data_IF_182836756998
#
_entry.id   IF_182836756998
#
_cell.length_a   1.000
_cell.length_b   1.000
_cell.length_c   1.000
_cell.angle_alpha   90.00
_cell.angle_beta   90.00
_cell.angle_gamma   90.00
#
_symmetry.space_group_name_H-M   'P 1'
#
loop_
_entity.id
_entity.type
_entity.pdbx_description
1 polymer ?
#
# COMPACT_ATOMS: atom_id res chain seq x y z
N UNK A 1 -7.55 22.32 -0.08
CA UNK A 1 -6.70 22.02 0.95
C UNK A 1 -7.21 21.35 2.20
N UNK A 2 -8.50 21.42 2.65
CA UNK A 2 -9.03 20.34 3.71
C UNK A 2 -9.23 19.33 3.36
N UNK A 3 -10.20 18.83 1.94
CA UNK A 3 -10.65 17.96 1.42
C UNK A 3 -10.08 16.93 0.99
N UNK A 4 -8.18 17.55 0.11
CA UNK A 4 -7.88 16.88 -0.02
C UNK A 4 -6.33 16.04 0.70
N UNK A 5 -6.66 17.12 1.76
CA UNK A 5 -6.03 16.52 2.60
C UNK A 5 -6.44 14.67 3.40
N UNK A 6 -7.90 15.19 3.93
CA UNK A 6 -8.75 14.28 3.68
C UNK A 6 -8.36 12.96 3.16
N UNK A 7 -8.43 12.99 1.64
CA UNK A 7 -8.29 11.91 0.76
C UNK A 7 -6.81 11.12 0.87
N UNK A 8 -5.73 11.78 1.20
CA UNK A 8 -4.67 11.94 1.48
C UNK A 8 -4.50 10.91 2.54
N UNK A 9 -5.19 10.79 3.45
CA UNK A 9 -5.61 10.24 4.95
C UNK A 9 -5.61 8.92 4.33
N UNK A 10 -7.07 9.08 4.12
CA UNK A 10 -7.97 8.07 3.76
C UNK A 10 -7.32 6.46 2.31
N UNK A 11 -6.58 7.32 1.67
CA UNK A 11 -5.66 6.25 0.89
C UNK A 11 -4.21 5.67 1.70
N UNK A 12 -3.72 6.51 2.98
CA UNK A 12 -2.48 6.17 3.55
C UNK A 12 -3.58 5.35 4.53
N UNK A 13 -4.40 5.62 4.96
CA UNK A 13 -5.01 4.35 6.20
C UNK A 13 -5.71 3.07 5.16
N UNK A 14 -6.16 3.06 4.02
CA UNK A 14 -6.45 2.24 3.22
C UNK A 14 -5.05 1.58 2.81
N UNK A 15 -3.85 2.02 2.88
CA UNK A 15 -2.76 1.31 1.98
C UNK A 15 -2.19 0.20 3.28
N UNK A 16 -3.38 0.01 4.56
CA UNK A 16 -2.70 -0.80 5.31
C UNK A 16 -3.51 -2.29 4.82
N UNK A 17 -4.56 -2.03 4.08
CA UNK A 17 -5.33 -3.31 3.53
C UNK A 17 -4.06 -4.20 2.77
N UNK A 18 -3.65 -3.77 1.73
CA UNK A 18 -2.79 -4.34 0.98
C UNK A 18 -1.57 -4.68 1.15
N UNK A 19 -0.99 -4.58 3.06
CA UNK A 19 0.17 -4.64 3.49
C UNK A 19 -0.15 -6.27 4.24
N UNK A 20 -1.63 -5.99 4.47
CA UNK A 20 -2.30 -6.81 5.24
C UNK A 20 -2.11 -7.92 4.90
N UNK A 21 -2.47 -8.02 3.25
CA UNK A 21 -2.73 -9.06 2.37
C UNK A 21 -1.07 -9.77 2.19
N UNK A 22 -0.25 -8.59 1.48
CA UNK A 22 1.18 -9.00 1.41
C UNK A 22 2.14 -9.72 2.43
N UNK A 23 1.60 -9.67 4.07
CA UNK A 23 2.06 -10.31 5.01
C UNK A 23 1.58 -11.53 5.07
N UNK A 24 0.46 -12.02 4.55
CA UNK A 24 -0.71 -12.93 4.73
C UNK A 24 -0.20 -13.67 3.59
N UNK A 25 0.21 -13.40 2.84
CA UNK A 25 0.48 -14.10 1.37
C UNK A 25 1.88 -14.35 1.52
N UNK A 26 3.02 -13.85 2.07
CA UNK A 26 4.19 -14.11 2.15
C UNK A 26 4.29 -15.72 2.52
N UNK A 27 3.49 -15.40 4.23
CA UNK A 27 3.29 -16.45 5.23
C UNK A 27 2.85 -17.50 5.02
N UNK A 28 1.73 -17.40 3.53
CA UNK A 28 0.84 -18.40 3.17
C UNK A 28 1.44 -19.52 2.20
N UNK A 29 2.83 -18.76 1.01
CA UNK A 29 3.54 -19.25 0.18
C UNK A 29 4.49 -20.21 0.96
N UNK A 30 5.12 -19.36 1.81
CA UNK A 30 6.26 -20.10 2.56
C UNK A 30 5.91 -21.65 3.22
N UNK A 31 4.92 -22.03 3.87
CA UNK A 31 4.00 -22.86 4.23
C UNK A 31 3.48 -23.52 2.72
N UNK A 32 3.55 -23.08 1.73
CA UNK A 32 3.37 -23.96 0.21
C UNK A 32 4.82 -24.08 0.11
N UNK A 33 5.62 -23.78 0.67
CA UNK A 33 7.56 -23.69 -0.44
C UNK A 33 7.32 -22.77 -1.38
N UNK A 34 6.46 -22.06 -2.34
CA UNK A 34 6.37 -21.15 -2.72
C UNK A 34 7.60 -20.07 -2.57
N UNK A 35 8.16 -19.25 -3.68
CA UNK A 35 9.35 -18.98 -3.29
C UNK A 35 8.71 -16.99 -3.41
N UNK A 36 9.08 -16.00 -2.67
CA UNK A 36 8.71 -14.93 -2.46
C UNK A 36 8.48 -14.24 -3.65
N UNK A 37 9.38 -14.48 -4.99
CA UNK A 37 9.33 -13.82 -6.29
C UNK A 37 7.98 -14.13 -6.58
N UNK A 38 7.01 -14.64 -5.99
CA UNK A 38 5.77 -15.29 -6.76
C UNK A 38 5.21 -13.83 -7.39
N UNK A 39 4.79 -13.97 -8.37
CA UNK A 39 3.96 -12.72 -9.12
C UNK A 39 2.63 -11.93 -8.32
N UNK A 40 2.20 -12.72 -7.43
CA UNK A 40 1.16 -12.15 -6.55
C UNK A 40 1.97 -11.16 -5.53
N UNK A 41 3.10 -11.52 -4.88
CA UNK A 41 3.52 -10.36 -4.13
C UNK A 41 4.05 -9.34 -4.20
N UNK A 42 4.27 -9.81 -5.65
CA UNK A 42 4.83 -8.42 -6.84
C UNK A 42 3.43 -7.18 -6.68
N UNK A 43 2.51 -7.66 -7.48
CA UNK A 43 1.18 -6.96 -7.59
C UNK A 43 1.22 -6.77 -5.81
N UNK A 44 0.87 -7.43 -5.00
CA UNK A 44 0.66 -6.89 -3.95
C UNK A 44 1.21 -5.69 -3.12
N UNK A 45 2.66 -5.72 -3.51
CA UNK A 45 3.62 -4.60 -2.84
C UNK A 45 3.61 -3.79 -3.98
N UNK A 46 3.31 -3.46 -5.26
CA UNK A 46 2.68 -2.35 -5.91
C UNK A 46 1.98 -1.47 -5.74
N UNK A 47 0.90 -2.12 -5.32
CA UNK A 47 -0.64 -1.81 -4.69
C UNK A 47 -0.67 -1.00 -3.91
N UNK A 48 0.50 -1.39 -2.68
CA UNK A 48 0.89 -0.85 -1.15
C UNK A 48 1.44 0.32 -1.77
N UNK A 49 2.89 0.30 -2.14
CA UNK A 49 3.57 1.49 -2.48
C UNK A 49 2.91 2.82 -3.45
N UNK A 50 2.05 2.13 -4.34
CA UNK A 50 1.52 2.97 -5.24
C UNK A 50 -0.40 4.05 -4.19
N UNK A 51 -0.73 3.24 -3.44
CA UNK A 51 -1.77 3.56 -2.48
C UNK A 51 -0.83 4.54 -1.62
N UNK A 52 0.19 4.21 -0.67
CA UNK A 52 0.70 4.92 0.22
C UNK A 52 1.58 5.89 -0.05
N UNK A 53 2.10 6.33 -1.61
CA UNK A 53 2.76 7.33 -2.49
C UNK A 53 1.92 8.44 -2.96
N UNK A 54 0.89 7.76 -3.47
CA UNK A 54 -0.30 8.86 -3.94
C UNK A 54 -0.59 9.64 -2.80
N UNK A 55 -1.12 8.28 -1.70
CA UNK A 55 -1.61 9.43 -0.19
C UNK A 55 -0.86 10.30 0.74
N UNK A 56 0.33 9.89 0.23
CA UNK A 56 1.20 11.17 1.27
C UNK A 56 1.74 12.13 0.27
N UNK A 57 1.52 12.05 -0.94
CA UNK A 57 1.77 12.95 -1.61
C UNK A 57 0.87 14.22 -1.82
N UNK A 58 -0.66 13.29 -1.35
CA UNK A 58 -1.91 14.25 -1.74
C UNK A 58 -1.62 14.68 -0.24
N UNK A 59 -1.28 14.32 0.96
CA UNK A 59 -1.09 14.51 2.11
C UNK A 59 0.13 15.59 2.01
N UNK A 60 1.27 15.76 1.98
CA UNK A 60 2.34 15.98 2.10
C UNK A 60 2.25 17.32 0.99
N UNK A 61 2.29 17.15 -0.26
CA UNK A 61 2.23 18.18 -1.51
C UNK A 61 1.41 19.37 -1.63
N UNK A 62 0.63 19.13 -0.79
CA UNK A 62 -0.69 19.97 -1.22
C UNK A 62 -0.50 21.24 0.33
N UNK A 63 0.13 20.54 1.30
CA UNK A 63 0.84 21.36 2.84
C UNK A 63 1.34 22.62 2.47
N UNK A 64 2.91 22.54 1.14
CA UNK A 64 3.66 22.80 1.47
C UNK A 64 3.53 24.32 -0.30
N UNK A 65 2.04 24.25 -0.48
CA UNK A 65 1.85 25.22 -1.41
C UNK A 65 0.91 25.78 -0.76
#
# INVERSE_FOLDING_TARGET
MLQTEIWGLTLIVLSIIPLVFLVYTIKHLERLGITIQHPRVIVELLIFISLLGIGLILWFGLSIV
#
